data_IF_454002251561
#
_entry.id   IF_454002251561
#
_cell.length_a   1.000
_cell.length_b   1.000
_cell.length_c   1.000
_cell.angle_alpha   90.00
_cell.angle_beta   90.00
_cell.angle_gamma   90.00
#
_symmetry.space_group_name_H-M   'P 1'
#
loop_
_entity.id
_entity.type
_entity.pdbx_description
1 polymer ?
#
# COMPACT_ATOMS: atom_id res chain seq x y z
N UNK A 1 -62.60 -4.33 -1.33
CA UNK A 1 -61.91 -3.27 -1.34
C UNK A 1 -60.81 -3.27 -0.16
N UNK A 2 -59.61 -2.77 -0.16
CA UNK A 2 -58.89 -1.86 -1.15
C UNK A 2 -57.91 -2.63 -1.95
N UNK A 3 -57.53 -2.71 -3.51
CA UNK A 3 -56.45 -3.25 -3.75
C UNK A 3 -55.75 -2.24 -3.78
N UNK A 4 -54.17 -1.90 -3.56
CA UNK A 4 -52.97 -1.07 -3.26
C UNK A 4 -52.52 -0.88 -4.26
N UNK A 5 -52.25 0.64 -5.09
CA UNK A 5 -51.32 0.37 -6.78
C UNK A 5 -50.48 0.94 -6.45
N UNK A 6 -49.50 0.35 -7.29
CA UNK A 6 -48.62 1.21 -7.98
C UNK A 6 -47.00 0.05 -7.88
N UNK A 7 -46.25 0.19 -9.14
CA UNK A 7 -45.26 -0.60 -8.99
C UNK A 7 -44.07 -0.30 -8.21
N UNK A 8 -43.15 -0.96 -7.72
CA UNK A 8 -41.96 -1.09 -7.60
C UNK A 8 -40.91 -0.10 -8.41
N UNK A 9 -40.35 0.78 -7.70
CA UNK A 9 -39.39 1.44 -8.79
C UNK A 9 -38.49 1.01 -9.25
N UNK A 10 -38.54 0.23 -10.48
CA UNK A 10 -37.46 -0.04 -11.39
C UNK A 10 -36.59 1.00 -10.76
N UNK A 11 -35.27 0.61 -10.05
CA UNK A 11 -33.96 1.20 -9.71
C UNK A 11 -33.42 0.78 -11.19
N UNK A 12 -33.55 1.99 -12.04
CA UNK A 12 -32.43 2.72 -13.25
C UNK A 12 -31.04 2.26 -12.50
N UNK A 13 -30.47 1.12 -12.37
CA UNK A 13 -29.15 0.61 -12.87
C UNK A 13 -28.18 1.82 -13.93
N UNK A 14 -27.86 3.31 -13.82
CA UNK A 14 -27.02 4.10 -14.10
C UNK A 14 -25.65 3.02 -13.88
N UNK A 15 -24.84 3.23 -15.52
CA UNK A 15 -23.59 2.40 -15.17
C UNK A 15 -22.75 2.97 -14.22
N UNK A 16 -22.29 2.18 -13.55
CA UNK A 16 -21.41 2.55 -12.27
C UNK A 16 -20.22 3.08 -12.67
N UNK A 17 -20.52 4.23 -12.17
CA UNK A 17 -19.22 5.20 -12.37
C UNK A 17 -17.99 3.96 -12.83
N UNK A 18 -17.39 4.34 -13.75
CA UNK A 18 -15.67 3.23 -14.23
C UNK A 18 -14.28 3.89 -13.36
N UNK A 19 -13.87 3.63 -12.32
CA UNK A 19 -13.51 3.88 -11.80
C UNK A 19 -11.61 3.59 -12.25
N UNK A 20 -11.15 4.48 -12.58
CA UNK A 20 -9.78 4.30 -13.43
C UNK A 20 -8.94 2.97 -12.32
N UNK A 21 -8.40 2.14 -12.74
CA UNK A 21 -7.15 1.02 -12.50
C UNK A 21 -5.77 1.48 -12.56
N UNK A 22 -5.10 1.08 -11.97
CA UNK A 22 -3.74 1.82 -12.42
C UNK A 22 -3.07 0.50 -13.27
N UNK A 23 -2.99 1.07 -14.63
CA UNK A 23 -2.15 0.29 -15.58
C UNK A 23 -1.62 -1.11 -15.56
N UNK A 24 -1.86 -2.00 -16.36
CA UNK A 24 -1.05 -3.25 -15.95
C UNK A 24 0.96 -2.64 -16.30
N UNK A 25 1.05 -1.38 -16.94
CA UNK A 25 2.51 -0.67 -16.84
C UNK A 25 2.87 -0.29 -15.73
N UNK A 26 1.63 0.82 -15.11
CA UNK A 26 2.36 1.17 -14.31
C UNK A 26 2.66 0.04 -12.83
N UNK A 27 1.95 -0.75 -12.68
CA UNK A 27 2.16 -1.93 -11.56
C UNK A 27 3.32 -2.65 -11.99
N UNK A 28 4.34 -2.56 -13.24
CA UNK A 28 5.58 -2.63 -13.20
C UNK A 28 6.27 -2.07 -11.87
N UNK A 29 6.18 -0.86 -11.74
CA UNK A 29 6.93 0.16 -11.51
C UNK A 29 7.52 -0.56 -9.80
N UNK A 30 8.90 -0.45 -9.57
CA UNK A 30 9.35 -0.46 -8.17
C UNK A 30 9.84 1.07 -7.97
N UNK A 31 8.86 1.70 -7.12
CA UNK A 31 9.36 3.10 -7.02
C UNK A 31 9.76 3.80 -5.19
N UNK A 32 11.42 3.70 -5.31
CA UNK A 32 11.85 3.95 -3.99
C UNK A 32 11.91 5.58 -4.02
N UNK A 33 11.73 6.19 -2.37
CA UNK A 33 12.06 7.49 -2.24
C UNK A 33 13.39 7.64 -1.33
N UNK A 34 14.38 7.03 -2.03
CA UNK A 34 15.27 6.71 -1.11
C UNK A 34 17.04 7.80 -2.39
N UNK A 35 16.56 8.94 -3.00
CA UNK A 35 17.10 8.79 -3.96
C UNK A 35 16.41 10.26 -5.15
N UNK A 36 17.38 10.36 -5.91
CA UNK A 36 16.70 11.50 -6.98
C UNK A 36 15.69 10.29 -8.44
N UNK A 37 15.11 11.05 -8.89
CA UNK A 37 14.16 10.42 -9.86
C UNK A 37 14.98 9.19 -10.97
N UNK A 38 15.98 9.78 -11.12
CA UNK A 38 16.83 8.87 -11.82
C UNK A 38 17.10 7.68 -11.49
N UNK A 39 17.27 7.54 -10.08
CA UNK A 39 17.84 6.38 -9.83
C UNK A 39 16.69 5.41 -8.36
N UNK A 40 15.66 6.54 -8.45
CA UNK A 40 14.31 5.82 -7.77
C UNK A 40 13.42 4.73 -8.35
N UNK A 41 13.34 4.66 -9.78
CA UNK A 41 12.19 3.69 -10.33
C UNK A 41 13.06 2.74 -11.05
N UNK A 42 12.47 1.04 -10.51
CA UNK A 42 12.77 -0.05 -11.52
C UNK A 42 11.41 -0.77 -12.05
N UNK A 43 12.18 -0.93 -13.02
CA UNK A 43 11.01 -1.24 -14.00
C UNK A 43 10.89 -3.19 -13.80
N UNK A 44 9.85 -3.45 -13.70
CA UNK A 44 9.82 -5.34 -13.34
C UNK A 44 9.52 -5.59 -15.42
N UNK A 45 9.96 -7.01 -15.45
CA UNK A 45 9.08 -7.53 -17.06
C UNK A 45 7.89 -7.79 -16.90
N UNK A 46 7.25 -7.92 -15.76
CA UNK A 46 5.65 -7.90 -15.74
C UNK A 46 5.12 -7.20 -14.50
N UNK A 47 3.69 -7.17 -14.86
CA UNK A 47 2.74 -6.46 -13.74
C UNK A 47 2.42 -6.82 -12.59
N UNK A 48 3.06 -8.26 -12.72
CA UNK A 48 3.23 -9.01 -11.01
C UNK A 48 4.63 -9.58 -11.15
N UNK A 49 4.98 -9.16 -9.72
CA UNK A 49 6.42 -9.47 -9.38
C UNK A 49 6.56 -11.07 -8.80
N UNK A 50 7.62 -11.68 -9.33
CA UNK A 50 8.24 -13.33 -9.15
C UNK A 50 9.54 -12.69 -8.64
N UNK A 51 10.14 -13.89 -7.58
CA UNK A 51 10.86 -13.80 -7.08
C UNK A 51 11.85 -14.21 -8.06
N UNK A 52 13.34 -13.19 -7.99
CA UNK A 52 14.68 -14.01 -9.55
C UNK A 52 13.88 -13.00 -10.50
N UNK A 53 13.10 -12.14 -10.34
CA UNK A 53 13.04 -11.09 -11.80
C UNK A 53 14.26 -9.86 -12.02
N UNK A 54 14.46 -9.68 -12.68
CA UNK A 54 15.19 -9.04 -13.08
C UNK A 54 14.61 -7.39 -13.86
N UNK A 55 15.00 -6.57 -12.84
CA UNK A 55 14.51 -4.96 -12.70
C UNK A 55 15.52 -4.40 -14.06
N UNK A 56 14.68 -3.68 -14.96
CA UNK A 56 15.71 -2.53 -15.74
C UNK A 56 15.41 -1.17 -15.10
N UNK A 57 16.85 -0.34 -15.02
CA UNK A 57 16.80 0.84 -14.68
C UNK A 57 15.33 1.88 -15.06
N UNK A 58 14.53 2.90 -14.81
CA UNK A 58 13.63 3.35 -15.62
C UNK A 58 14.33 4.31 -16.26
N UNK A 59 15.70 4.93 -15.90
CA UNK A 59 16.38 5.90 -16.74
C UNK A 59 17.85 5.42 -17.04
N UNK A 60 18.11 5.93 -18.23
CA UNK A 60 19.26 4.82 -18.82
C UNK A 60 20.06 6.27 -18.96
N UNK A 61 21.36 6.46 -18.31
CA UNK A 61 22.12 8.00 -19.11
C UNK A 61 22.79 7.48 -20.13
N UNK A 62 23.03 6.64 -20.94
CA UNK A 62 24.19 6.29 -21.88
C UNK A 62 23.30 6.29 -22.74
N UNK A 63 22.34 6.46 -22.81
CA UNK A 63 21.26 6.50 -24.39
C UNK A 63 21.31 8.15 -24.67
N UNK A 64 20.50 8.22 -25.96
CA UNK A 64 20.23 9.79 -26.39
C UNK A 64 18.95 10.16 -25.23
N UNK A 65 19.05 11.39 -24.93
CA UNK A 65 17.71 12.00 -23.92
C UNK A 65 16.34 12.12 -24.24
N UNK A 66 16.03 11.29 -25.54
CA UNK A 66 14.65 10.85 -25.84
C UNK A 66 14.62 9.36 -25.29
N UNK A 67 15.86 8.79 -26.03
CA UNK A 67 15.60 6.87 -25.37
C UNK A 67 16.12 6.89 -24.08
N UNK A 68 16.42 7.95 -23.24
CA UNK A 68 16.99 7.49 -21.98
C UNK A 68 15.78 7.52 -20.82
N UNK A 69 15.07 7.63 -20.87
CA UNK A 69 13.32 6.99 -20.27
C UNK A 69 12.61 5.81 -20.85
N UNK A 70 12.73 4.92 -20.06
CA UNK A 70 12.32 3.61 -20.50
C UNK A 70 10.94 3.45 -21.11
N UNK A 71 10.91 2.90 -22.06
CA UNK A 71 9.03 3.13 -22.58
C UNK A 71 8.12 3.13 -22.33
N UNK A 72 7.77 2.31 -21.06
CA UNK A 72 6.70 2.62 -19.98
C UNK A 72 6.37 4.15 -19.52
N UNK A 73 7.59 4.97 -19.23
CA UNK A 73 7.29 6.38 -19.07
C UNK A 73 6.26 7.31 -19.57
N UNK A 74 6.29 6.48 -21.70
CA UNK A 74 5.17 6.95 -22.30
C UNK A 74 3.83 6.25 -22.31
N UNK A 75 4.01 5.47 -21.23
CA UNK A 75 2.31 4.45 -20.87
C UNK A 75 1.50 5.56 -20.09
N UNK A 76 0.15 5.05 -20.21
CA UNK A 76 -0.88 5.45 -19.60
C UNK A 76 -0.93 5.13 -18.27
N UNK A 77 -0.84 6.30 -16.96
CA UNK A 77 -1.06 5.66 -15.70
C UNK A 77 -2.25 4.54 -15.65
N UNK A 78 -3.22 5.20 -16.22
CA UNK A 78 -4.36 4.34 -15.59
C UNK A 78 -5.10 3.88 -16.73
N UNK A 79 -6.32 3.09 -16.75
CA UNK A 79 -6.85 1.99 -17.45
C UNK A 79 -8.66 2.33 -17.22
N UNK A 80 -9.50 2.94 -17.78
CA UNK A 80 -9.79 3.84 -18.76
C UNK A 80 -7.90 4.90 -18.59
N UNK A 81 -7.96 5.59 -19.58
CA UNK A 81 -6.74 6.79 -19.21
C UNK A 81 -7.32 7.71 -19.30
N UNK A 82 -6.86 8.66 -18.20
CA UNK A 82 -6.89 10.06 -17.53
C UNK A 82 -6.49 10.96 -17.83
N UNK A 83 -7.02 12.21 -17.77
CA UNK A 83 -6.53 13.87 -18.28
C UNK A 83 -5.84 14.19 -17.03
N UNK A 84 -6.53 13.71 -15.70
CA UNK A 84 -5.51 14.38 -14.33
C UNK A 84 -6.06 13.67 -13.57
N UNK A 85 -5.35 13.49 -12.32
CA UNK A 85 -4.60 12.76 -11.35
C UNK A 85 -4.82 13.25 -9.89
N UNK A 86 -5.79 13.64 -8.73
CA UNK A 86 -4.80 14.37 -7.88
C UNK A 86 -4.53 12.85 -6.61
N UNK A 87 -3.57 13.45 -6.18
CA UNK A 87 -3.06 12.31 -5.25
C UNK A 87 -3.15 12.73 -4.01
N UNK A 88 -3.59 12.26 -2.91
CA UNK A 88 -3.40 11.75 -1.93
C UNK A 88 -2.51 10.90 -1.10
N UNK A 89 -2.41 10.75 0.43
CA UNK A 89 -1.27 10.00 0.95
C UNK A 89 -2.00 9.73 1.94
N UNK A 90 -2.53 7.67 1.22
CA UNK A 90 -2.92 6.92 2.92
C UNK A 90 -2.26 7.30 4.24
N UNK A 91 -1.08 7.35 4.28
CA UNK A 91 -0.59 6.97 5.52
C UNK A 91 -0.68 8.12 6.23
N UNK A 92 -0.84 9.52 5.38
CA UNK A 92 -1.43 10.97 6.29
C UNK A 92 -2.83 10.84 6.74
N UNK A 93 -3.61 10.17 5.55
CA UNK A 93 -5.38 10.46 5.82
C UNK A 93 -5.40 9.65 7.13
N UNK A 94 -5.11 8.20 6.91
CA UNK A 94 -4.96 7.25 8.05
C UNK A 94 -4.64 8.23 9.40
N UNK A 95 -3.78 8.87 9.52
CA UNK A 95 -3.03 9.15 10.78
C UNK A 95 -3.99 10.50 11.48
N UNK A 96 -4.44 11.39 10.19
CA UNK A 96 -6.20 12.32 10.56
C UNK A 96 -6.96 11.96 11.34
N UNK A 97 -7.24 10.68 10.80
CA UNK A 97 -8.48 9.70 11.43
C UNK A 97 -7.82 8.97 12.83
N UNK A 98 -6.80 8.59 12.43
CA UNK A 98 -6.14 7.91 14.00
C UNK A 98 -6.44 8.94 15.13
N UNK A 99 -5.84 10.26 14.91
CA UNK A 99 -5.98 11.12 15.91
C UNK A 99 -7.09 12.06 16.27
N UNK A 100 -7.98 11.70 15.15
CA UNK A 100 -9.00 12.39 15.79
C UNK A 100 -9.81 11.10 16.41
N UNK A 101 -9.76 10.14 16.16
CA UNK A 101 -10.32 9.41 17.35
C UNK A 101 -10.12 9.03 18.66
N UNK A 102 -8.56 8.79 18.60
CA UNK A 102 -7.85 9.15 20.09
C UNK A 102 -7.92 10.38 20.70
N UNK A 103 -8.17 11.48 20.08
CA UNK A 103 -8.38 12.79 20.98
C UNK A 103 -10.04 13.06 21.03
N UNK A 104 -10.79 12.55 20.16
CA UNK A 104 -12.20 12.36 20.29
C UNK A 104 -12.89 13.03 21.48
N UNK A 105 -12.54 12.57 22.30
CA UNK A 105 -12.60 12.90 24.21
C UNK A 105 -11.90 14.42 24.95
N UNK A 106 -10.79 14.27 24.62
CA UNK A 106 -9.93 14.87 24.81
C UNK A 106 -9.73 16.69 24.66
N UNK A 107 -9.83 16.92 23.45
CA UNK A 107 -10.28 18.00 22.85
C UNK A 107 -10.88 18.66 21.72
N UNK A 108 -11.49 19.46 21.25
CA UNK A 108 -12.03 20.12 19.73
C UNK A 108 -11.40 19.28 18.71
N UNK A 109 -11.60 18.13 18.19
CA UNK A 109 -10.81 18.09 17.21
C UNK A 109 -10.79 18.68 15.86
N UNK A 110 -11.84 19.41 15.76
CA UNK A 110 -12.06 20.17 14.51
C UNK A 110 -11.36 21.13 14.60
N UNK A 111 -10.39 22.04 15.40
CA UNK A 111 -10.24 23.28 15.81
C UNK A 111 -8.58 23.06 16.58
N UNK A 112 -8.73 21.79 17.00
CA UNK A 112 -7.07 21.57 17.31
C UNK A 112 -6.39 22.04 16.41
N UNK A 113 -5.09 22.67 16.93
CA UNK A 113 -3.90 22.63 15.78
C UNK A 113 -3.05 21.86 16.03
N UNK A 114 -2.93 20.50 16.64
CA UNK A 114 -1.88 19.39 16.50
C UNK A 114 -2.94 18.30 15.45
N UNK A 115 -4.30 18.87 15.00
CA UNK A 115 -4.72 17.59 13.75
C UNK A 115 -3.92 17.46 12.64
N UNK A 116 -3.50 16.32 12.34
CA UNK A 116 -3.04 16.50 11.00
C UNK A 116 -3.96 17.02 9.90
N UNK A 117 -3.89 17.87 9.42
CA UNK A 117 -4.55 18.07 8.57
C UNK A 117 -4.34 18.01 7.06
N UNK A 118 -5.18 16.43 6.58
CA UNK A 118 -4.73 15.95 5.71
C UNK A 118 -5.43 17.00 4.18
N UNK A 119 -6.13 17.49 4.33
CA UNK A 119 -6.47 18.68 2.99
C UNK A 119 -5.83 19.47 2.25
N UNK A 120 -4.64 19.62 3.22
CA UNK A 120 -3.49 20.59 2.66
C UNK A 120 -2.37 19.83 1.98
N UNK A 121 -2.25 18.51 2.07
CA UNK A 121 -1.50 17.32 1.73
C UNK A 121 -1.98 17.17 0.28
N UNK A 122 -1.98 17.32 -0.77
CA UNK A 122 -2.45 17.12 -1.61
C UNK A 122 -2.02 17.19 -3.20
N UNK A 123 -1.67 16.79 -4.26
CA UNK A 123 -1.15 17.59 -5.19
C UNK A 123 -2.34 16.99 -6.67
N UNK A 124 -2.59 17.82 -7.45
CA UNK A 124 -2.93 17.92 -8.69
C UNK A 124 -2.28 17.67 -9.76
N UNK A 125 -2.31 16.62 -10.59
CA UNK A 125 -1.57 16.63 -11.83
C UNK A 125 -2.17 16.41 -12.78
N UNK A 126 -1.48 17.10 -13.81
CA UNK A 126 -2.82 17.16 -14.84
C UNK A 126 -1.68 17.31 -16.48
N UNK A 127 -2.21 16.46 -17.26
CA UNK A 127 -1.42 16.16 -18.82
C UNK A 127 -1.86 17.79 -19.24
N UNK A 128 -0.87 17.81 -20.28
CA UNK A 128 -0.96 19.02 -21.43
C UNK A 128 -1.41 18.10 -22.59
N UNK A 129 -1.07 16.63 -22.77
CA UNK A 129 -1.77 15.73 -23.78
C UNK A 129 -2.84 14.87 -23.40
N UNK A 130 -2.96 14.19 -24.33
CA UNK A 130 -4.08 13.10 -24.32
C UNK A 130 -4.52 12.67 -23.38
N UNK A 131 -3.58 12.08 -22.81
CA UNK A 131 -3.87 11.34 -21.63
C UNK A 131 -2.90 11.57 -20.96
N UNK A 132 -2.89 11.25 -18.99
CA UNK A 132 -1.84 11.59 -17.98
C UNK A 132 -0.52 10.24 -18.39
N UNK A 133 0.74 10.32 -18.48
CA UNK A 133 1.53 9.43 -18.47
C UNK A 133 1.95 9.47 -17.81
N UNK A 134 2.98 7.74 -17.41
CA UNK A 134 3.46 7.32 -15.92
C UNK A 134 4.60 8.74 -15.94
N UNK A 135 5.49 8.95 -17.13
CA UNK A 135 6.18 10.18 -16.51
C UNK A 135 5.66 11.21 -15.84
N UNK A 136 4.91 12.19 -16.66
CA UNK A 136 4.19 13.48 -16.16
C UNK A 136 3.68 13.01 -14.68
N UNK A 137 3.53 11.99 -14.35
CA UNK A 137 2.45 11.73 -13.07
C UNK A 137 4.03 11.26 -12.14
N UNK A 138 4.85 10.37 -12.24
CA UNK A 138 6.00 10.35 -11.23
C UNK A 138 6.86 11.40 -11.22
N UNK A 139 7.17 12.08 -12.20
CA UNK A 139 8.10 13.29 -12.68
C UNK A 139 7.42 14.63 -11.48
N UNK A 140 5.87 15.02 -11.59
CA UNK A 140 5.48 15.69 -10.78
C UNK A 140 5.24 15.34 -9.48
N UNK A 141 4.49 13.58 -8.94
CA UNK A 141 4.75 13.34 -7.59
C UNK A 141 6.13 12.80 -6.72
N UNK A 142 7.45 12.67 -7.43
CA UNK A 142 8.29 11.91 -6.95
C UNK A 142 9.22 13.12 -5.70
N UNK A 143 9.61 14.44 -6.30
CA UNK A 143 9.78 15.70 -5.61
C UNK A 143 9.10 16.18 -4.60
N UNK A 144 7.80 15.96 -5.00
CA UNK A 144 6.55 16.11 -3.70
C UNK A 144 6.40 15.40 -2.75
N UNK A 145 7.05 13.84 -2.73
CA UNK A 145 6.88 13.07 -1.47
C UNK A 145 8.31 13.01 -1.14
N UNK A 146 9.66 13.62 -1.67
CA UNK A 146 10.79 13.72 -1.43
C UNK A 146 10.78 14.75 -0.61
N UNK A 147 10.27 15.93 -0.76
CA UNK A 147 9.47 17.09 0.59
C UNK A 147 8.59 16.72 1.38
N UNK A 148 7.90 15.68 1.40
CA UNK A 148 7.18 15.02 2.27
C UNK A 148 8.21 14.08 3.05
N UNK A 149 9.14 13.93 3.25
CA UNK A 149 9.63 12.63 3.73
C UNK A 149 9.75 12.29 4.89
N UNK A 150 10.32 13.01 5.97
CA UNK A 150 10.69 13.52 7.06
C UNK A 150 9.30 13.32 7.85
N UNK A 151 7.80 13.63 7.22
CA UNK A 151 6.67 13.57 7.65
C UNK A 151 6.05 11.73 7.74
N UNK A 152 6.10 11.61 6.20
CA UNK A 152 6.09 10.09 5.74
C UNK A 152 6.53 9.26 7.16
N UNK A 153 7.48 9.73 7.54
CA UNK A 153 8.67 8.96 8.35
C UNK A 153 8.04 8.71 9.78
N UNK A 154 7.37 9.77 10.10
CA UNK A 154 6.76 10.06 11.50
C UNK A 154 5.58 9.62 11.21
N UNK A 155 4.88 9.96 10.68
CA UNK A 155 3.39 9.20 10.53
C UNK A 155 3.13 8.07 10.24
N UNK A 156 4.03 7.24 9.07
CA UNK A 156 4.23 5.47 9.14
C UNK A 156 4.41 5.53 10.79
N UNK A 157 5.53 5.61 11.35
CA UNK A 157 6.11 5.78 12.86
C UNK A 157 4.82 5.44 13.66
N UNK A 158 4.38 6.63 14.00
CA UNK A 158 3.56 6.62 14.86
C UNK A 158 2.64 5.53 14.78
N UNK A 159 1.69 5.35 13.75
CA UNK A 159 0.96 4.45 13.63
C UNK A 159 1.30 2.79 13.87
N UNK A 160 2.58 2.63 13.46
CA UNK A 160 3.19 1.29 13.53
C UNK A 160 4.30 0.89 14.99
N UNK A 161 4.92 1.89 15.54
CA UNK A 161 6.03 1.90 16.61
C UNK A 161 5.69 3.06 18.01
N UNK A 162 4.63 3.89 17.87
CA UNK A 162 4.34 4.85 18.69
C UNK A 162 5.33 5.51 18.79
N UNK A 163 6.54 5.54 18.04
CA UNK A 163 7.17 6.45 17.36
C UNK A 163 7.78 6.74 15.89
N UNK A 164 8.31 7.97 15.48
CA UNK A 164 9.10 8.06 14.01
C UNK A 164 10.00 6.30 13.71
N UNK A 165 9.54 6.68 12.42
CA UNK A 165 10.85 5.63 11.94
C UNK A 165 12.13 6.26 11.35
N UNK A 166 13.39 5.74 11.72
CA UNK A 166 14.72 6.51 11.12
C UNK A 166 14.71 7.08 10.17
N UNK A 167 15.67 7.74 9.87
CA UNK A 167 15.53 9.02 8.20
C UNK A 167 16.02 7.65 7.29
N UNK A 168 17.02 6.83 7.54
CA UNK A 168 17.81 5.83 7.29
C UNK A 168 16.37 4.98 6.21
N UNK A 169 15.30 4.79 6.51
CA UNK A 169 14.53 4.00 6.59
C UNK A 169 14.10 3.95 5.22
N UNK A 170 14.34 2.42 4.07
CA UNK A 170 13.78 2.61 2.98
C UNK A 170 12.80 2.67 2.50
N UNK A 171 12.17 3.47 1.72
CA UNK A 171 11.25 4.09 1.78
C UNK A 171 10.39 3.35 0.44
N UNK A 172 9.23 2.40 -0.20
CA UNK A 172 9.06 2.72 -1.33
C UNK A 172 7.43 2.77 -1.30
N UNK A 173 6.98 3.41 -2.42
CA UNK A 173 5.61 3.61 -3.26
C UNK A 173 5.04 2.08 -3.59
N UNK A 174 3.93 1.82 -2.49
CA UNK A 174 3.16 0.37 -2.77
C UNK A 174 1.90 0.24 -3.62
N UNK A 175 1.52 1.69 -3.95
CA UNK A 175 0.54 1.69 -4.42
C UNK A 175 0.16 3.13 -4.49
N UNK A 176 -0.62 3.50 -6.14
CA UNK A 176 -0.73 4.97 -7.14
C UNK A 176 -2.01 4.80 -7.59
N UNK A 177 -2.38 5.45 -8.68
CA UNK A 177 -2.98 5.89 -9.72
C UNK A 177 -4.51 5.81 -9.38
N UNK A 178 -5.08 4.88 -8.30
CA UNK A 178 -6.70 4.31 -8.19
C UNK A 178 -7.00 4.34 -7.02
N UNK A 179 -5.95 4.82 -6.23
CA UNK A 179 -6.58 5.16 -4.74
C UNK A 179 -5.23 6.34 -4.19
N UNK A 180 -5.90 6.84 -3.05
CA UNK A 180 -4.75 7.59 -2.08
C UNK A 180 -3.22 6.74 -2.09
N UNK A 181 -2.41 7.72 -2.42
CA UNK A 181 -1.03 6.73 -3.01
C UNK A 181 -0.40 6.25 -1.74
N UNK A 182 -0.10 5.17 -1.62
CA UNK A 182 0.34 4.08 -0.42
C UNK A 182 2.35 4.09 -0.79
N UNK A 183 2.63 4.69 0.83
CA UNK A 183 4.01 4.44 0.92
C UNK A 183 4.40 3.33 2.00
N UNK A 184 5.28 2.31 1.91
CA UNK A 184 5.75 1.27 2.95
C UNK A 184 7.37 1.03 2.85
N UNK A 185 7.59 0.04 3.90
CA UNK A 185 8.87 -0.15 3.78
C UNK A 185 9.29 -0.95 2.43
N UNK A 186 10.03 -1.26 1.77
CA UNK A 186 10.75 -1.87 0.58
C UNK A 186 10.44 -3.12 0.45
N UNK A 187 11.16 -3.76 2.01
CA UNK A 187 10.86 -5.17 1.81
C UNK A 187 8.98 -5.41 1.62
N UNK A 188 8.15 -4.63 2.12
CA UNK A 188 6.76 -4.76 1.88
C UNK A 188 6.28 -4.82 0.87
N UNK A 189 7.44 -4.01 -0.03
CA UNK A 189 6.92 -4.53 -1.86
C UNK A 189 6.40 -5.25 -2.54
N UNK A 190 7.00 -6.65 -2.78
CA UNK A 190 6.65 -7.33 -3.08
C UNK A 190 5.44 -8.30 -2.56
N UNK A 191 4.83 -7.97 -1.24
CA UNK A 191 3.67 -8.60 -0.78
C UNK A 191 2.78 -8.41 -1.79
N UNK A 192 2.81 -7.04 -1.79
CA UNK A 192 1.39 -6.46 -2.54
C UNK A 192 1.53 -6.89 -3.88
N UNK A 193 2.63 -6.86 -4.40
CA UNK A 193 2.80 -7.28 -6.39
C UNK A 193 2.75 -8.47 -6.60
N UNK A 194 2.68 -9.44 -6.10
CA UNK A 194 3.33 -10.72 -6.30
C UNK A 194 1.55 -11.21 -6.69
N UNK A 195 1.65 -12.22 -7.89
CA UNK A 195 0.72 -12.83 -8.29
C UNK A 195 -0.15 -13.48 -7.73
N UNK A 196 -1.66 -13.30 -7.80
CA UNK A 196 -2.74 -13.49 -6.79
C UNK A 196 -2.80 -14.96 -6.98
N UNK A 197 -2.47 -15.65 -6.02
CA UNK A 197 -3.06 -16.60 -6.03
C UNK A 197 -4.07 -17.59 -6.05
N UNK A 198 -4.54 -17.72 -7.32
CA UNK A 198 -5.78 -18.30 -7.88
C UNK A 198 -5.91 -19.80 -7.56
N UNK A 199 -5.90 -19.93 -6.32
CA UNK A 199 -6.38 -21.47 -5.92
C UNK A 199 -8.06 -21.01 -6.58
N UNK A 200 -8.10 -22.14 -6.97
CA UNK A 200 -9.75 -22.34 -7.02
C UNK A 200 -10.05 -22.34 -5.63
N UNK A 201 -11.11 -21.56 -5.34
CA UNK A 201 -12.04 -21.56 -3.98
C UNK A 201 -12.57 -23.12 -3.96
N UNK A 202 -12.20 -24.22 -3.53
CA UNK A 202 -13.15 -25.58 -3.05
C UNK A 202 -14.09 -25.23 -1.81
N UNK A 203 -15.45 -24.86 -2.27
CA UNK A 203 -16.05 -24.80 -1.05
C UNK A 203 -15.81 -25.80 0.46
N UNK A 204 -15.42 -25.62 1.35
CA UNK A 204 -15.23 -26.94 2.35
C UNK A 204 -16.80 -27.00 2.51
N UNK A 205 -17.16 -28.47 2.55
CA UNK A 205 -18.15 -28.71 3.60
C UNK A 205 -18.13 -28.25 5.02
N UNK A 206 -19.20 -28.25 5.43
CA UNK A 206 -18.96 -28.31 6.65
C UNK A 206 -18.52 -29.13 7.76
N UNK A 207 -18.34 -30.09 7.87
CA UNK A 207 -17.67 -31.22 8.61
C UNK A 207 -15.73 -31.24 7.99
N UNK A 208 -15.59 -30.98 6.95
CA UNK A 208 -14.41 -30.63 6.24
C UNK A 208 -14.01 -29.32 7.02
N UNK A 209 -14.68 -27.96 7.06
CA UNK A 209 -14.13 -26.67 7.82
C UNK A 209 -14.19 -27.40 9.04
N UNK A 210 -14.95 -27.83 9.98
CA UNK A 210 -14.74 -28.12 11.22
C UNK A 210 -13.41 -28.81 11.40
N UNK A 211 -13.32 -30.14 10.74
CA UNK A 211 -12.05 -30.74 10.55
C UNK A 211 -10.78 -29.96 10.81
N UNK A 212 -10.76 -29.22 9.41
CA UNK A 212 -9.66 -28.18 9.10
C UNK A 212 -9.47 -26.91 10.48
N UNK A 213 -10.51 -27.09 11.37
CA UNK A 213 -10.39 -25.68 12.24
C UNK A 213 -9.95 -26.24 13.34
N UNK A 214 -10.41 -27.82 14.16
CA UNK A 214 -9.79 -28.56 15.20
C UNK A 214 -8.31 -29.20 14.74
N UNK A 215 -7.83 -29.10 13.59
CA UNK A 215 -6.50 -28.88 13.06
C UNK A 215 -5.67 -27.82 13.53
N UNK A 216 -6.17 -27.03 13.20
CA UNK A 216 -5.56 -25.71 13.54
C UNK A 216 -5.62 -25.37 15.00
N UNK A 217 -6.58 -25.31 15.84
CA UNK A 217 -6.38 -25.85 16.73
C UNK A 217 -5.68 -26.74 17.87
N UNK A 218 -4.73 -27.62 17.30
CA UNK A 218 -4.06 -28.93 17.58
C UNK A 218 -2.82 -28.34 17.46
N UNK A 219 -2.37 -28.11 15.76
CA UNK A 219 -0.83 -26.91 15.67
C UNK A 219 -0.79 -25.98 16.49
N UNK A 220 -1.88 -25.15 16.89
CA UNK A 220 -1.89 -24.13 17.77
C UNK A 220 -1.53 -24.50 19.30
N UNK A 221 -1.97 -25.50 19.86
CA UNK A 221 -1.74 -26.33 21.05
C UNK A 221 -0.48 -26.63 20.91
N UNK A 222 -0.33 -27.59 20.07
CA UNK A 222 1.15 -28.27 20.19
C UNK A 222 2.61 -27.13 19.69
N UNK A 223 2.20 -25.80 19.67
CA UNK A 223 2.92 -24.79 19.45
C UNK A 223 3.32 -24.40 20.81
N UNK A 224 1.93 -24.13 21.25
CA UNK A 224 2.50 -23.46 22.78
C UNK A 224 3.05 -24.47 23.51
N UNK A 225 2.51 -25.52 23.79
CA UNK A 225 3.35 -26.83 24.66
C UNK A 225 5.02 -27.13 24.30
N UNK A 226 5.27 -26.62 23.04
CA UNK A 226 6.46 -27.15 22.66
C UNK A 226 6.96 -25.76 23.37
N UNK A 227 6.68 -24.43 23.17
CA UNK A 227 7.25 -23.30 23.58
C UNK A 227 7.21 -23.58 25.61
N UNK A 228 6.01 -23.72 25.87
CA UNK A 228 6.09 -23.65 27.68
C UNK A 228 7.15 -24.80 28.05
N UNK A 229 7.56 -26.52 27.24
CA UNK A 229 8.84 -27.22 27.77
C UNK A 229 10.01 -26.00 27.20
N UNK A 230 10.04 -25.26 26.32
CA UNK A 230 11.84 -25.10 26.22
C UNK A 230 11.66 -23.42 27.31
N UNK A 231 10.92 -23.06 27.61
CA UNK A 231 10.93 -22.14 28.59
C UNK A 231 11.06 -22.57 30.01
N UNK A 232 10.75 -23.72 30.45
CA UNK A 232 10.91 -24.35 31.59
C UNK A 232 11.99 -24.83 31.44
N UNK A 233 12.94 -25.48 30.65
CA UNK A 233 14.02 -26.00 30.40
C UNK A 233 14.76 -24.81 30.55
N UNK A 234 15.05 -23.71 30.33
CA UNK A 234 15.83 -22.54 30.00
C UNK A 234 15.33 -22.21 31.55
N UNK A 235 14.80 -21.95 32.06
CA UNK A 235 14.84 -21.89 33.59
C UNK A 235 15.22 -22.64 34.48
N UNK A 236 14.68 -23.88 34.28
CA UNK A 236 15.75 -25.27 35.21
C UNK A 236 17.32 -24.79 34.66
N UNK A 237 18.13 -24.74 33.29
CA UNK A 237 18.76 -24.34 33.16
C UNK A 237 20.18 -23.02 34.01
N UNK A 238 19.11 -22.29 34.42
CA UNK A 238 19.10 -21.08 35.06
C UNK A 238 19.24 -21.15 36.16
N UNK A 239 18.59 -21.72 36.85
CA UNK A 239 18.50 -21.87 38.42
C UNK A 239 19.47 -23.07 38.81
N UNK A 240 19.81 -24.14 37.96
CA UNK A 240 20.72 -24.63 38.65
C UNK A 240 22.63 -24.05 38.54
N UNK A 241 22.58 -22.97 37.57
CA UNK A 241 24.00 -22.34 36.78
C UNK A 241 23.78 -21.14 38.09
N UNK A 242 22.89 -20.12 38.97
CA UNK A 242 23.18 -19.54 40.07
C UNK A 242 23.36 -20.06 41.12
N UNK A 243 24.60 -21.42 41.37
CA UNK A 243 24.10 -21.64 42.73
C UNK A 243 25.85 -22.69 42.82
N UNK A 244 26.25 -21.94 41.51
CA UNK A 244 27.88 -22.27 41.69
C UNK A 244 28.70 -21.35 42.04
#
# INVERSE_FOLDING_TARGET
MCSIPGPILEVQQGPWPVYPRKSASSKRLKWSLNGPLESAIQVAPNQYYEPGDIFEPYFRPDLEPELAWHPVSQESLTQPPVQDAKVRIRCVDDWEELWVELNRYCTNTKTDPRRPRTEHIQLNVATSGEFLTIHEYVSAVHPWLMGLRGRLLHDLGMQTLDRPWPDDTDLVVSSFGDAPLAVEKEEEWARWHKKPDIRPYVPLSAAEREKASEQAIQRQLARSAARVRELERLRQEKNNGDGA
#
